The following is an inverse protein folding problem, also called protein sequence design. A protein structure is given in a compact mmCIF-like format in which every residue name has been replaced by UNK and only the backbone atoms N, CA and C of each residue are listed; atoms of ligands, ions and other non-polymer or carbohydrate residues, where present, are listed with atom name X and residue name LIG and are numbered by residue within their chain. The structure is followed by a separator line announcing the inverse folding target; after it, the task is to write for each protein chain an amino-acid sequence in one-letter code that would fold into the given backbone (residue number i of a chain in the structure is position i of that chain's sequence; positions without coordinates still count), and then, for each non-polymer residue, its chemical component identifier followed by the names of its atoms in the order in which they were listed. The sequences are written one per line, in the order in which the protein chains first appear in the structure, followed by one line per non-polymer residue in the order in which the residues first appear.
data_IF_589948612350
#
_entry.id   IF_589948612350
#
_cell.length_a   1.000
_cell.length_b   1.000
_cell.length_c   1.000
_cell.angle_alpha   90.00
_cell.angle_beta   90.00
_cell.angle_gamma   90.00
#
_symmetry.space_group_name_H-M   'P 1'
#
loop_
_entity.id
_entity.type
_entity.pdbx_description
1 polymer ?
#
# COMPACT_ATOMS: atom_id res chain seq x y z
N UNK A 1 -4.41 11.87 37.96
CA UNK A 1 -3.77 10.60 37.43
C UNK A 1 -4.36 9.76 36.67
N UNK A 2 -4.05 9.58 35.47
CA UNK A 2 -5.63 9.41 34.32
C UNK A 2 -4.36 8.01 33.38
N UNK A 3 -4.36 6.92 33.85
CA UNK A 3 -3.94 5.96 33.44
C UNK A 3 -4.51 5.67 32.65
N UNK A 4 -4.68 6.41 31.30
CA UNK A 4 -5.23 5.86 29.81
C UNK A 4 -3.96 4.40 29.34
N UNK A 5 -4.72 3.16 29.34
CA UNK A 5 -4.22 1.58 29.26
C UNK A 5 -3.36 1.66 27.97
N UNK A 6 -1.93 1.39 28.23
CA UNK A 6 -1.05 0.85 27.18
C UNK A 6 -1.99 0.69 25.79
N UNK A 7 -1.78 1.67 24.87
CA UNK A 7 -2.36 0.74 23.49
C UNK A 7 -1.38 -0.52 22.94
N UNK A 8 -2.44 -1.30 22.77
CA UNK A 8 -1.89 -2.78 22.53
C UNK A 8 -0.96 -2.55 21.25
N UNK A 9 0.42 -2.72 21.48
CA UNK A 9 1.02 -2.83 20.46
C UNK A 9 0.96 -4.44 19.31
N UNK A 10 0.31 -4.34 18.84
CA UNK A 10 -0.16 -5.30 17.98
C UNK A 10 0.88 -5.63 16.41
N UNK A 11 1.82 -6.77 16.24
CA UNK A 11 2.43 -6.86 15.14
C UNK A 11 1.73 -7.91 14.18
N UNK A 12 1.24 -7.00 13.33
CA UNK A 12 0.59 -7.88 12.04
C UNK A 12 0.05 -7.00 10.64
N UNK A 13 0.31 -5.85 11.22
CA UNK A 13 -0.49 -4.72 10.31
C UNK A 13 -0.75 -4.40 8.69
N UNK A 14 -0.25 -5.62 7.65
CA UNK A 14 -0.56 -6.10 6.45
C UNK A 14 -1.97 -6.85 6.26
N UNK A 15 -1.48 -8.10 7.26
CA UNK A 15 -3.41 -8.66 7.66
C UNK A 15 -4.33 -8.16 7.53
N UNK A 16 -4.27 -7.26 8.30
CA UNK A 16 -5.68 -6.35 8.65
C UNK A 16 -6.51 -5.60 7.36
N UNK A 17 -5.54 -5.15 6.10
CA UNK A 17 -5.86 -5.27 5.40
C UNK A 17 -6.07 -5.74 3.95
N UNK A 18 -5.84 -7.56 4.06
CA UNK A 18 -5.78 -8.51 3.46
C UNK A 18 -7.33 -8.88 3.37
N UNK A 19 -7.36 -9.03 4.87
CA UNK A 19 -9.23 -9.21 4.98
C UNK A 19 -10.40 -8.28 4.50
N UNK A 20 -9.38 -6.95 4.17
CA UNK A 20 -10.48 -6.01 2.94
C UNK A 20 -10.40 -6.35 1.81
N UNK A 21 -9.67 -7.02 1.25
CA UNK A 21 -9.11 -7.71 0.09
C UNK A 21 -9.95 -8.80 -0.13
N UNK A 22 -10.79 -9.74 0.99
CA UNK A 22 -11.49 -10.97 0.69
C UNK A 22 -12.76 -10.68 0.41
N UNK A 23 -13.35 -9.84 1.57
CA UNK A 23 -14.71 -9.07 0.98
C UNK A 23 -14.90 -8.45 0.01
N UNK A 24 -14.37 -7.97 -0.80
CA UNK A 24 -14.40 -7.26 -1.83
C UNK A 24 -14.49 -8.08 -3.51
N UNK A 25 -14.87 -9.39 -3.21
CA UNK A 25 -15.41 -10.72 -4.24
C UNK A 25 -16.82 -10.10 -4.45
N UNK A 26 -17.01 -9.78 -4.01
CA UNK A 26 -18.84 -9.48 -3.83
C UNK A 26 -19.11 -8.09 -4.75
N UNK A 27 -18.23 -6.95 -4.80
CA UNK A 27 -18.27 -5.72 -5.53
C UNK A 27 -17.56 -6.26 -7.28
N UNK A 28 -17.15 -7.18 -7.46
CA UNK A 28 -16.28 -7.80 -8.62
C UNK A 28 -17.46 -7.95 -9.48
N UNK A 29 -18.17 -8.97 -8.66
CA UNK A 29 -19.28 -9.32 -9.26
C UNK A 29 -20.65 -8.50 -9.55
N UNK A 30 -20.71 -7.18 -8.61
CA UNK A 30 -21.52 -6.22 -9.37
C UNK A 30 -21.05 -5.22 -10.55
N UNK A 31 -19.70 -4.69 -10.73
CA UNK A 31 -19.42 -4.47 -11.53
C UNK A 31 -19.47 -5.33 -12.79
N UNK A 32 -19.52 -6.33 -12.88
CA UNK A 32 -19.46 -7.12 -14.23
C UNK A 32 -20.85 -7.45 -14.71
N UNK A 33 -21.78 -7.45 -13.64
CA UNK A 33 -23.54 -8.20 -13.75
C UNK A 33 -23.64 -7.10 -13.87
N UNK A 34 -23.66 -6.06 -13.48
CA UNK A 34 -24.74 -4.19 -14.39
C UNK A 34 -24.37 -3.83 -15.51
N UNK A 35 -23.51 -4.06 -15.97
CA UNK A 35 -23.00 -3.64 -17.81
C UNK A 35 -23.74 -5.04 -18.78
N UNK A 36 -23.50 -6.18 -17.81
CA UNK A 36 -23.95 -7.23 -18.67
C UNK A 36 -25.91 -7.50 -18.45
N UNK A 37 -26.18 -6.79 -17.36
CA UNK A 37 -28.18 -6.23 -17.13
C UNK A 37 -28.47 -5.83 -18.01
N UNK A 38 -27.65 -4.32 -18.31
CA UNK A 38 -27.72 -3.51 -19.40
C UNK A 38 -27.77 -3.68 -20.76
N UNK A 39 -27.01 -4.44 -21.18
CA UNK A 39 -26.60 -5.02 -22.52
C UNK A 39 -27.57 -5.66 -22.52
N UNK A 40 -28.51 -6.66 -22.08
CA UNK A 40 -29.62 -7.22 -21.95
C UNK A 40 -30.63 -6.58 -22.10
N UNK A 41 -30.74 -5.50 -21.07
CA UNK A 41 -31.98 -4.81 -21.25
C UNK A 41 -32.07 -3.74 -22.75
N UNK A 42 -30.67 -3.46 -23.18
CA UNK A 42 -30.85 -2.69 -24.30
C UNK A 42 -30.99 -3.87 -25.85
N UNK A 43 -30.54 -5.03 -25.72
CA UNK A 43 -31.23 -5.39 -26.69
C UNK A 43 -32.79 -6.16 -26.36
N UNK A 44 -33.35 -5.91 -25.53
CA UNK A 44 -34.88 -6.41 -25.21
C UNK A 44 -35.68 -4.76 -25.40
N UNK A 45 -35.08 -3.49 -25.64
CA UNK A 45 -35.64 -2.13 -25.55
C UNK A 45 -36.03 -2.09 -26.96
N UNK A 46 -34.51 -2.55 -27.94
CA UNK A 46 -34.25 -2.25 -28.84
C UNK A 46 -35.36 -3.38 -29.75
N UNK A 47 -35.72 -4.47 -28.96
CA UNK A 47 -36.03 -5.34 -29.67
C UNK A 47 -38.08 -4.70 -30.13
N UNK A 48 -38.51 -3.89 -28.68
CA UNK A 48 -39.66 -3.59 -28.43
C UNK A 48 -40.16 -2.48 -29.21
N UNK A 49 -39.52 -1.11 -28.94
CA UNK A 49 -39.46 0.10 -29.14
C UNK A 49 -38.12 0.93 -29.44
N UNK A 50 -38.38 1.23 -30.83
CA UNK A 50 -37.13 1.94 -31.40
C UNK A 50 -36.89 3.26 -31.69
N UNK A 51 -37.87 4.32 -30.92
CA UNK A 51 -38.03 5.49 -31.44
C UNK A 51 -37.38 6.06 -29.93
N UNK A 52 -36.94 5.56 -29.24
CA UNK A 52 -36.30 6.33 -27.39
C UNK A 52 -34.85 5.95 -27.84
N UNK A 53 -33.98 5.35 -28.49
CA UNK A 53 -32.66 5.23 -28.34
C UNK A 53 -32.00 5.99 -28.12
N UNK A 54 -32.16 6.95 -27.76
CA UNK A 54 -31.00 8.35 -27.16
C UNK A 54 -30.84 7.99 -25.84
N UNK A 55 -32.03 7.98 -25.41
CA UNK A 55 -32.25 8.04 -23.77
C UNK A 55 -31.92 6.96 -23.00
N UNK A 56 -31.75 5.58 -23.57
CA UNK A 56 -31.23 4.32 -23.41
C UNK A 56 -29.62 4.43 -23.56
N UNK A 57 -28.90 5.00 -24.22
CA UNK A 57 -27.49 5.39 -24.98
C UNK A 57 -27.00 6.33 -23.70
N UNK A 58 -27.26 7.33 -23.63
CA UNK A 58 -27.07 8.24 -22.60
C UNK A 58 -27.47 7.88 -20.36
N UNK A 59 -28.40 6.77 -20.23
CA UNK A 59 -28.18 5.97 -19.17
C UNK A 59 -27.43 4.64 -19.23
N UNK A 60 -26.91 3.72 -20.38
CA UNK A 60 -25.70 3.20 -20.72
C UNK A 60 -24.31 3.92 -20.80
N UNK A 61 -23.99 4.95 -21.19
CA UNK A 61 -22.96 5.95 -20.98
C UNK A 61 -22.87 6.61 -19.06
N UNK A 62 -23.36 7.10 -18.67
CA UNK A 62 -23.78 7.12 -17.32
C UNK A 62 -23.17 6.02 -16.48
N UNK A 63 -23.82 4.86 -17.05
CA UNK A 63 -23.65 3.78 -16.24
C UNK A 63 -22.12 2.90 -16.00
N UNK A 64 -21.85 2.87 -17.53
CA UNK A 64 -20.05 2.91 -17.89
C UNK A 64 -19.55 3.80 -16.83
N UNK A 65 -19.62 5.40 -16.93
CA UNK A 65 -18.51 6.07 -16.34
C UNK A 65 -18.73 5.67 -14.84
N UNK A 66 -19.88 5.38 -14.50
CA UNK A 66 -19.85 5.09 -12.66
C UNK A 66 -19.48 3.64 -12.44
N UNK A 67 -19.47 2.62 -13.33
CA UNK A 67 -19.02 1.72 -12.85
C UNK A 67 -17.63 1.93 -13.49
N UNK A 68 -16.90 2.47 -13.96
CA UNK A 68 -15.25 2.85 -14.11
C UNK A 68 -15.13 3.54 -13.39
N UNK A 69 -15.42 4.38 -12.60
CA UNK A 69 -14.95 5.07 -11.32
C UNK A 69 -15.17 4.43 -10.28
N UNK A 70 -16.13 3.75 -9.98
CA UNK A 70 -16.27 2.84 -8.89
C UNK A 70 -15.25 1.16 -9.19
N UNK A 71 -14.77 0.84 -10.00
CA UNK A 71 -13.63 -0.06 -10.53
C UNK A 71 -12.27 0.92 -10.14
N UNK A 72 -12.46 1.73 -10.89
CA UNK A 72 -10.93 2.79 -10.39
C UNK A 72 -10.70 3.15 -8.94
N UNK A 73 -12.10 3.09 -8.45
CA UNK A 73 -11.47 3.05 -6.62
C UNK A 73 -11.75 1.98 -6.09
N UNK A 74 -12.20 1.06 -6.57
CA UNK A 74 -12.04 -0.33 -5.67
C UNK A 74 -10.37 -0.59 -6.54
N UNK A 75 -9.88 -0.53 -7.44
CA UNK A 75 -8.71 -1.06 -7.45
C UNK A 75 -7.38 0.07 -7.29
N UNK A 76 -7.80 1.22 -6.72
CA UNK A 76 -6.80 1.94 -6.09
C UNK A 76 -7.35 1.35 -4.29
N UNK A 77 -8.26 1.30 -3.84
CA UNK A 77 -8.36 0.69 -2.09
C UNK A 77 -7.30 -0.39 -2.38
N UNK A 78 -7.19 -1.51 -2.82
CA UNK A 78 -6.20 -2.76 -3.23
C UNK A 78 -5.21 -2.49 -3.40
N UNK A 79 -4.44 -1.31 -3.72
CA UNK A 79 -3.13 -0.48 -3.68
C UNK A 79 -2.85 -0.67 -2.06
N UNK A 80 -1.98 -1.46 -1.77
CA UNK A 80 -1.16 -1.10 -0.57
C UNK A 80 0.53 -0.89 -0.94
N UNK A 81 0.99 -0.19 0.00
CA UNK A 81 2.76 0.22 0.01
C UNK A 81 3.10 0.66 1.20
N UNK A 82 4.20 0.50 1.33
CA UNK A 82 4.81 0.15 2.91
C UNK A 82 5.70 1.49 2.25
N UNK A 83 5.93 2.77 3.03
CA UNK A 83 6.98 3.84 2.79
C UNK A 83 7.87 4.54 3.91
N UNK A 84 8.83 4.40 3.99
CA UNK A 84 9.28 5.08 4.81
C UNK A 84 9.33 6.62 5.33
N UNK A 85 9.16 7.06 6.48
CA UNK A 85 8.80 8.59 6.95
C UNK A 85 10.06 8.83 7.62
N UNK A 86 10.41 10.10 7.65
CA UNK A 86 11.56 10.66 7.77
C UNK A 86 10.66 11.91 9.01
N UNK A 87 11.63 12.06 10.15
CA UNK A 87 11.32 12.91 11.19
C UNK A 87 11.76 14.94 10.41
N UNK A 88 12.83 14.34 9.86
CA UNK A 88 13.18 15.72 9.26
C UNK A 88 13.15 15.58 7.85
N UNK A 89 13.54 16.42 6.94
CA UNK A 89 13.93 16.38 5.44
C UNK A 89 15.13 15.56 5.37
N UNK A 90 15.17 14.95 4.50
CA UNK A 90 15.84 14.35 3.73
C UNK A 90 16.36 13.98 2.48
N UNK A 91 17.30 15.01 1.72
CA UNK A 91 17.38 15.46 0.02
C UNK A 91 18.17 13.94 -0.63
N UNK A 92 17.56 13.75 -1.84
CA UNK A 92 18.35 12.62 -2.23
C UNK A 92 17.64 12.01 -2.42
N UNK A 93 16.50 11.26 -1.58
CA UNK A 93 16.21 9.83 -1.73
C UNK A 93 14.74 9.72 -2.65
N UNK A 94 14.62 9.16 -3.64
CA UNK A 94 13.11 9.20 -4.00
C UNK A 94 12.31 7.85 -3.11
N UNK A 95 11.41 8.66 -2.51
CA UNK A 95 10.46 8.13 -1.88
C UNK A 95 8.93 7.42 -2.92
N UNK A 96 9.00 7.99 -4.14
CA UNK A 96 7.39 7.95 -5.19
C UNK A 96 7.43 6.44 -5.53
N UNK A 97 6.43 6.44 -5.44
CA UNK A 97 5.98 5.03 -6.02
C UNK A 97 7.15 3.53 -5.72
N UNK A 98 7.93 3.28 -4.84
CA UNK A 98 7.73 2.42 -4.00
C UNK A 98 7.18 1.72 -3.00
N UNK A 99 7.12 0.32 -2.43
CA UNK A 99 6.99 -0.21 -1.28
C UNK A 99 5.69 -1.10 -1.76
N UNK A 100 5.58 -1.07 -3.36
CA UNK A 100 4.47 -1.91 -3.32
C UNK A 100 4.50 -3.87 -3.16
N UNK A 101 6.02 -3.86 -3.73
CA UNK A 101 6.90 -5.38 -4.07
C UNK A 101 7.04 -5.82 -2.48
N UNK A 102 7.64 -4.63 -1.59
CA UNK A 102 7.92 -4.85 -0.20
C UNK A 102 6.36 -5.46 0.74
N UNK A 103 5.51 -4.17 0.37
CA UNK A 103 3.84 -4.63 0.70
C UNK A 103 3.46 -6.09 0.52
N UNK A 104 3.72 -6.55 -0.20
CA UNK A 104 3.17 -8.05 -1.10
C UNK A 104 3.84 -8.93 0.00
N UNK A 105 5.33 -8.76 -0.10
CA UNK A 105 6.16 -9.83 0.32
C UNK A 105 6.11 -9.20 1.79
N UNK A 106 5.71 -8.85 2.39
CA UNK A 106 5.80 -8.35 3.98
C UNK A 106 5.93 -9.48 4.81
N UNK A 107 5.04 -10.03 5.07
CA UNK A 107 5.21 -11.63 5.44
C UNK A 107 6.22 -12.27 5.27
N UNK A 108 6.63 -12.53 4.45
CA UNK A 108 7.73 -13.47 4.20
C UNK A 108 8.86 -12.84 4.47
N UNK A 109 9.06 -11.32 4.12
CA UNK A 109 10.38 -10.57 4.98
C UNK A 109 10.39 -10.29 6.55
N UNK A 110 9.40 -10.79 6.75
CA UNK A 110 8.96 -10.74 8.21
C UNK A 110 9.96 -11.74 9.12
N UNK A 111 9.20 -12.81 8.82
CA UNK A 111 9.59 -14.63 9.14
C UNK A 111 11.48 -14.41 8.55
N UNK A 112 11.48 -14.08 7.29
CA UNK A 112 13.34 -14.18 6.85
C UNK A 112 13.84 -13.45 8.16
N UNK A 113 13.71 -12.58 8.14
CA UNK A 113 14.61 -11.09 9.69
C UNK A 113 14.24 -12.66 10.68
N UNK A 114 13.27 -13.07 11.13
CA UNK A 114 12.95 -13.43 12.49
C UNK A 114 14.08 -14.54 12.36
N UNK A 115 13.91 -15.62 11.32
CA UNK A 115 14.89 -16.41 10.95
C UNK A 115 16.45 -16.41 11.17
N UNK A 116 16.51 -15.26 10.43
CA UNK A 116 18.42 -14.41 11.06
C UNK A 116 18.44 -13.67 12.07
N UNK A 117 17.52 -14.37 13.17
CA UNK A 117 17.52 -13.96 14.76
C UNK A 117 17.87 -11.98 14.52
N UNK A 118 16.93 -11.06 13.59
CA UNK A 118 17.22 -10.14 13.27
C UNK A 118 15.65 -9.50 13.50
N UNK A 119 15.75 -8.19 14.41
CA UNK A 119 14.45 -8.10 14.29
C UNK A 119 13.45 -7.60 13.14
N UNK A 120 12.10 -8.10 13.26
CA UNK A 120 11.20 -8.32 11.69
C UNK A 120 11.01 -6.46 11.53
N UNK A 121 10.37 -6.52 10.21
CA UNK A 121 10.24 -4.92 9.67
C UNK A 121 9.51 -4.55 10.52
N UNK A 122 8.24 -4.94 10.84
CA UNK A 122 6.94 -4.93 11.38
C UNK A 122 6.77 -4.21 13.02
N UNK A 123 8.59 -4.09 13.30
CA UNK A 123 8.48 -4.03 14.89
C UNK A 123 8.95 -2.51 14.67
N UNK A 124 9.61 -1.64 13.45
CA UNK A 124 9.90 -0.25 13.45
C UNK A 124 8.92 0.72 12.97
N UNK A 125 7.40 0.07 12.78
CA UNK A 125 6.61 0.71 12.15
C UNK A 125 4.83 0.46 12.71
N UNK A 126 3.77 1.26 11.75
CA UNK A 126 2.51 0.64 11.59
C UNK A 126 1.50 1.56 12.89
N UNK A 127 2.17 2.99 13.11
CA UNK A 127 1.11 3.23 13.44
C UNK A 127 0.57 4.24 12.60
N UNK A 128 -0.41 4.78 12.26
CA UNK A 128 -0.64 5.80 11.66
C UNK A 128 -1.19 7.29 11.61
N UNK A 129 -0.59 8.14 11.67
CA UNK A 129 -0.77 9.62 11.76
C UNK A 129 -2.15 10.08 11.01
N UNK A 130 -2.38 9.44 9.97
CA UNK A 130 -4.12 9.99 9.58
C UNK A 130 -4.72 10.01 10.05
N UNK A 131 -4.85 8.45 11.34
CA UNK A 131 -5.79 7.72 11.68
C UNK A 131 -5.68 8.67 13.17
N UNK A 132 -4.52 9.66 13.70
CA UNK A 132 -4.49 9.86 14.91
C UNK A 132 -3.71 9.26 16.00
N UNK A 133 -2.97 8.27 15.30
CA UNK A 133 -2.26 7.39 16.16
C UNK A 133 -0.68 7.86 15.92
N UNK A 134 0.28 7.87 17.19
CA UNK A 134 1.13 8.46 17.76
C UNK A 134 2.06 7.82 16.87
N UNK A 135 2.80 8.39 15.93
CA UNK A 135 4.33 7.62 15.27
C UNK A 135 5.58 7.55 16.32
N UNK A 136 5.80 6.30 16.02
CA UNK A 136 7.04 5.75 17.01
C UNK A 136 8.13 6.26 16.10
N UNK A 137 9.00 6.63 16.29
CA UNK A 137 10.36 7.51 15.45
C UNK A 137 11.20 6.17 15.98
N UNK A 138 12.05 5.58 14.99
CA UNK A 138 12.95 4.49 15.37
C UNK A 138 14.88 5.33 14.70
N UNK A 139 15.73 4.63 15.26
CA UNK A 139 17.19 5.56 15.01
C UNK A 139 16.99 4.55 13.42
N UNK A 140 17.85 5.76 12.24
CA UNK A 140 18.34 4.71 11.22
C UNK A 140 18.89 3.53 11.80
N UNK A 141 20.03 3.72 12.18
CA UNK A 141 20.87 2.68 13.15
C UNK A 141 20.53 1.45 13.67
N UNK A 142 18.65 1.35 14.19
CA UNK A 142 18.08 0.02 14.45
C UNK A 142 17.86 -0.36 13.12
N UNK A 143 17.32 0.28 12.19
CA UNK A 143 16.57 -0.82 11.06
C UNK A 143 17.45 -1.18 10.39
N UNK A 144 18.58 -0.66 9.50
CA UNK A 144 19.40 -0.65 8.78
C UNK A 144 20.42 -1.99 9.06
N UNK A 145 20.44 -2.97 9.93
CA UNK A 145 20.79 -4.23 9.92
C UNK A 145 19.68 -5.18 9.58
N UNK A 146 18.57 -4.88 9.91
CA UNK A 146 17.69 -5.52 9.50
C UNK A 146 17.57 -5.82 7.45
N UNK A 147 17.63 -4.35 7.21
CA UNK A 147 17.06 -3.92 5.88
C UNK A 147 18.49 -4.98 4.92
N UNK A 148 19.87 -4.60 5.36
CA UNK A 148 20.84 -5.10 4.78
C UNK A 148 21.29 -6.75 5.26
N UNK A 149 20.22 -7.44 6.02
CA UNK A 149 20.20 -9.04 6.32
C UNK A 149 19.14 -9.34 4.92
N UNK A 150 18.13 -8.71 5.61
CA UNK A 150 16.87 -8.87 3.55
C UNK A 150 17.45 -8.79 2.48
N UNK A 151 18.33 -7.79 2.38
CA UNK A 151 18.72 -7.44 0.66
C UNK A 151 19.66 -8.72 0.93
N UNK A 152 20.91 -9.00 1.67
CA UNK A 152 21.67 -10.57 1.57
C UNK A 152 20.91 -11.44 1.20
N UNK A 153 19.65 -11.78 2.14
CA UNK A 153 19.15 -13.13 2.04
C UNK A 153 18.04 -13.66 1.03
N UNK A 154 17.51 -12.81 0.28
CA UNK A 154 16.34 -12.16 -1.02
C UNK A 154 17.50 -12.72 -1.62
N UNK A 155 18.88 -12.09 -1.75
CA UNK A 155 19.84 -12.44 -2.75
C UNK A 155 20.17 -13.91 -2.98
N UNK A 156 20.30 -14.25 -2.05
CA UNK A 156 21.09 -15.53 -2.14
C UNK A 156 19.65 -17.05 -1.79
N UNK A 157 18.30 -16.50 -2.12
CA UNK A 157 17.33 -17.30 -2.19
C UNK A 157 15.73 -16.48 -2.21
N UNK A 158 16.24 -16.35 -4.08
CA UNK A 158 15.36 -15.15 -4.41
C UNK A 158 13.86 -16.19 -4.77
N UNK A 159 13.46 -17.22 -4.28
CA UNK A 159 12.53 -17.94 -4.22
C UNK A 159 11.35 -18.21 -3.50
N UNK A 160 12.19 -17.27 -2.25
CA UNK A 160 11.34 -16.74 -1.21
C UNK A 160 10.32 -15.83 -1.33
N UNK A 161 10.43 -14.80 -2.09
CA UNK A 161 9.19 -13.66 -2.63
C UNK A 161 9.13 -13.61 -3.41
N UNK A 162 7.56 -12.88 -4.12
CA UNK A 162 7.59 -12.76 -5.12
C UNK A 162 8.39 -11.51 -5.76
N UNK A 163 8.03 -11.57 -7.25
CA UNK A 163 9.57 -10.68 -8.07
C UNK A 163 10.47 -10.20 -7.00
N UNK A 164 11.85 -11.26 -7.12
CA UNK A 164 12.79 -10.88 -6.64
C UNK A 164 13.49 -9.92 -6.39
N UNK A 165 13.70 -9.31 -8.26
CA UNK A 165 14.36 -8.22 -8.51
C UNK A 165 13.79 -7.09 -8.02
N UNK A 166 11.96 -6.46 -8.07
CA UNK A 166 11.57 -5.79 -7.64
C UNK A 166 12.06 -5.18 -5.74
N UNK A 167 11.54 -6.47 -5.43
CA UNK A 167 12.42 -6.40 -3.48
C UNK A 167 13.53 -5.99 -3.52
N UNK A 168 14.30 -7.14 -4.12
CA UNK A 168 15.59 -6.28 -3.68
C UNK A 168 16.07 -5.18 -4.60
N UNK A 169 15.67 -4.32 -5.38
CA UNK A 169 15.94 -3.06 -6.00
C UNK A 169 14.97 -2.01 -4.92
N UNK A 170 13.43 -2.08 -3.92
CA UNK A 170 13.37 -1.18 -3.37
C UNK A 170 13.54 -1.50 -2.19
N UNK A 171 14.17 -2.51 -1.62
CA UNK A 171 15.27 -2.67 -0.33
C UNK A 171 16.68 -1.92 0.00
N UNK A 172 17.55 -2.36 -1.77
CA UNK A 172 18.43 -1.24 -1.42
C UNK A 172 18.27 -0.20 -1.58
N UNK A 173 16.85 0.73 -2.20
CA UNK A 173 16.57 2.08 -2.52
C UNK A 173 16.67 2.31 -0.89
N UNK A 174 15.94 1.39 0.16
CA UNK A 174 16.07 1.91 1.39
C UNK A 174 17.08 1.75 2.23
N UNK A 175 17.98 0.40 1.92
CA UNK A 175 18.90 0.75 2.25
C UNK A 175 20.14 1.70 2.20
N UNK A 176 20.20 2.60 0.82
CA UNK A 176 20.71 3.71 0.61
C UNK A 176 19.91 4.78 1.68
N UNK A 177 18.98 4.72 1.31
CA UNK A 177 18.38 6.31 2.39
C UNK A 177 18.59 6.30 3.89
N UNK A 178 18.54 4.86 4.38
CA UNK A 178 18.68 4.43 5.50
C UNK A 178 19.90 4.82 6.04
N UNK A 179 20.93 4.77 5.46
CA UNK A 179 22.04 5.22 5.02
C UNK A 179 22.80 6.33 5.45
N UNK A 180 21.81 7.13 4.98
CA UNK A 180 21.77 8.70 4.10
C UNK A 180 21.02 9.79 6.04
N UNK A 181 20.12 8.28 6.07
CA UNK A 181 19.20 8.92 7.27
C UNK A 181 20.31 9.17 8.55
N UNK A 182 21.03 7.69 8.44
CA UNK A 182 21.84 7.65 9.81
C UNK A 182 23.03 8.58 9.59
N UNK A 183 23.47 8.82 8.65
CA UNK A 183 25.01 9.89 8.77
C UNK A 183 24.24 10.87 9.30
N UNK A 184 22.69 11.04 8.95
CA UNK A 184 22.20 12.78 8.82
C UNK A 184 21.62 13.18 10.66
N UNK A 185 21.74 11.46 11.40
CA UNK A 185 20.94 11.58 12.78
C UNK A 185 19.33 11.70 12.22
N UNK A 186 19.24 11.69 11.49
CA UNK A 186 17.39 11.35 10.93
C UNK A 186 16.77 10.45 11.76
N UNK A 187 15.67 10.22 12.53
CA UNK A 187 14.36 9.01 12.84
C UNK A 187 14.07 8.60 11.56
N UNK A 188 13.38 7.37 11.90
CA UNK A 188 12.32 7.18 10.78
C UNK A 188 11.51 6.34 11.46
N UNK A 189 10.21 6.09 10.54
CA UNK A 189 9.14 5.76 10.71
C UNK A 189 9.03 4.56 9.35
N UNK A 190 8.14 3.53 9.96
CA UNK A 190 7.47 2.60 8.22
C UNK A 190 6.23 2.74 8.26
N UNK A 191 5.47 3.29 7.67
CA UNK A 191 4.10 3.64 7.32
C UNK A 191 3.54 2.76 6.13
N UNK A 192 2.10 2.43 6.29
CA UNK A 192 1.34 1.76 5.31
C UNK A 192 0.53 2.63 4.85
N UNK A 193 0.50 2.59 3.51
CA UNK A 193 -0.52 3.54 3.16
C UNK A 193 -2.02 2.30 2.11
N UNK A 194 -2.75 2.78 1.91
CA UNK A 194 -3.93 2.18 0.89
C UNK A 194 -4.47 3.40 -0.17
N UNK A 195 -4.22 3.16 -1.57
CA UNK A 195 -4.24 4.05 -2.38
C UNK A 195 -2.93 4.50 -2.88
N UNK A 196 -3.59 4.20 -4.19
CA UNK A 196 -2.19 4.67 -5.17
C UNK A 196 -2.50 7.07 -4.90
N UNK A 197 -3.82 7.16 -4.84
CA UNK A 197 -3.68 8.67 -4.38
C UNK A 197 -2.78 9.19 -3.11
N UNK A 198 -1.88 9.77 -3.59
CA UNK A 198 -1.00 10.63 -2.67
C UNK A 198 -1.37 12.16 -2.75
N UNK A 199 -2.43 12.48 -1.67
CA UNK A 199 -2.36 13.75 -1.29
C UNK A 199 -1.47 14.72 -1.03
N UNK A 200 -1.76 16.19 -1.63
CA UNK A 200 -0.54 16.68 -0.95
C UNK A 200 -0.26 16.79 0.72
N UNK A 201 -1.28 16.38 1.14
CA UNK A 201 -0.79 16.14 2.80
C UNK A 201 0.01 15.39 2.94
N UNK A 202 -0.07 13.99 2.57
CA UNK A 202 0.74 12.83 2.70
C UNK A 202 2.05 13.54 2.01
N UNK A 203 2.04 14.62 1.40
CA UNK A 203 3.76 15.30 0.98
C UNK A 203 4.35 15.82 1.97
N UNK A 204 3.41 16.88 2.58
CA UNK A 204 3.98 17.35 3.71
C UNK A 204 4.21 16.70 5.15
N UNK A 205 3.52 15.52 5.10
CA UNK A 205 4.32 14.68 6.12
C UNK A 205 5.25 14.23 5.98
N UNK A 206 5.31 13.32 4.69
CA UNK A 206 6.65 12.49 4.65
C UNK A 206 8.03 13.17 4.38
N UNK A 207 8.34 14.70 4.44
CA UNK A 207 8.85 15.36 4.17
C UNK A 207 10.66 14.88 3.52
N UNK A 208 10.16 13.93 2.21
CA UNK A 208 11.46 13.43 1.60
C UNK A 208 11.19 14.07 0.02
N UNK A 209 12.03 15.11 -0.27
CA UNK A 209 12.34 15.79 -1.86
C UNK A 209 13.80 14.94 -2.56
N UNK A 210 13.29 15.13 -3.73
CA UNK A 210 14.14 15.34 -5.02
C UNK A 210 15.07 16.65 -4.21
#
# INVERSE_FOLDING_TARGET
MNTKAASSWRPAYPERHVKFRSKSGGCLAFILLIPLGFAAGFVWALALSPRDVSSWFGLGLSTLILGGCCYGAFVDSRIIRIIPMYEKHLAGVETFLIGHALARNWGHLDRLATAQGVRPLSDFGFNDPLEGETVIWHSAAEVLPTVRTLVAEVAKAPVVVDTPDAVTGELKRWEHAFALAQAQNIRLALLVEIGDSTSGQVWEIRKGHI
#
